data_IF_236967477509
#
_entry.id   IF_236967477509
#
_cell.length_a   1.000
_cell.length_b   1.000
_cell.length_c   1.000
_cell.angle_alpha   90.00
_cell.angle_beta   90.00
_cell.angle_gamma   90.00
#
_symmetry.space_group_name_H-M   'P 1'
#
loop_
_entity.id
_entity.type
_entity.pdbx_description
1 polymer ?
#
# COMPACT_ATOMS: atom_id res chain seq x y z
N UNK A 1 -18.83 18.12 25.94
CA UNK A 1 -17.98 17.47 25.77
C UNK A 1 -16.84 18.31 25.15
N UNK A 2 -15.94 18.42 25.92
CA UNK A 2 -14.70 18.49 25.11
C UNK A 2 -13.63 17.35 24.87
N UNK A 3 -13.21 17.81 22.91
CA UNK A 3 -12.95 17.14 22.55
C UNK A 3 -11.50 16.14 23.41
N UNK A 4 -10.94 16.86 24.48
CA UNK A 4 -9.75 16.16 25.10
C UNK A 4 -10.57 15.00 26.34
N UNK A 5 -11.63 15.30 26.57
CA UNK A 5 -12.36 13.70 27.30
C UNK A 5 -12.57 12.68 26.03
N UNK A 6 -13.00 13.03 24.73
CA UNK A 6 -12.72 11.61 23.59
C UNK A 6 -11.16 10.83 23.34
N UNK A 7 -10.08 11.65 23.58
CA UNK A 7 -9.36 11.42 23.18
C UNK A 7 -8.82 10.59 24.50
N UNK A 8 -8.80 11.41 25.72
CA UNK A 8 -8.19 10.61 27.30
C UNK A 8 -8.95 9.07 27.51
N UNK A 9 -10.63 9.41 26.66
CA UNK A 9 -10.82 8.25 26.47
C UNK A 9 -10.72 6.70 25.77
N UNK A 10 -10.25 7.62 24.23
CA UNK A 10 -9.36 6.22 23.54
C UNK A 10 -8.27 6.10 23.84
N UNK A 11 -7.63 6.77 24.52
CA UNK A 11 -6.22 6.28 25.43
C UNK A 11 -6.22 5.17 26.19
N UNK A 12 -7.48 5.39 26.92
CA UNK A 12 -7.74 3.87 27.73
C UNK A 12 -8.32 2.92 27.44
N UNK A 13 -8.75 3.01 25.99
CA UNK A 13 -9.54 2.11 25.19
C UNK A 13 -8.14 1.66 24.27
N UNK A 14 -7.38 2.42 23.93
CA UNK A 14 -6.40 1.74 23.37
C UNK A 14 -5.10 0.96 24.39
N UNK A 15 -5.11 1.17 25.85
CA UNK A 15 -3.80 0.85 26.77
C UNK A 15 -4.79 -0.39 27.15
N UNK A 16 -6.04 -0.65 27.68
CA UNK A 16 -6.61 -1.97 27.67
C UNK A 16 -6.75 -3.46 26.89
N UNK A 17 -6.94 -2.66 25.27
CA UNK A 17 -7.07 -3.28 24.26
C UNK A 17 -5.49 -4.23 23.86
N UNK A 18 -4.55 -3.57 24.13
CA UNK A 18 -3.42 -3.68 23.88
C UNK A 18 -2.84 -4.83 24.95
N UNK A 19 -3.27 -4.52 26.06
CA UNK A 19 -2.95 -5.60 26.86
C UNK A 19 -4.39 -6.82 26.90
N UNK A 20 -4.64 -7.01 26.34
CA UNK A 20 -6.03 -8.04 26.50
C UNK A 20 -5.42 -8.83 24.59
N UNK A 21 -4.74 -7.81 23.51
CA UNK A 21 -4.54 -8.55 22.52
C UNK A 21 -3.15 -9.35 22.53
N UNK A 22 -2.35 -8.49 23.58
CA UNK A 22 -0.93 -9.45 24.02
C UNK A 22 -1.35 -10.85 24.74
N UNK A 23 -2.10 -10.74 25.50
CA UNK A 23 -2.61 -12.00 26.29
C UNK A 23 -3.20 -13.14 25.14
N UNK A 24 -3.82 -12.69 24.01
CA UNK A 24 -4.58 -13.35 22.83
C UNK A 24 -3.33 -13.89 22.04
N UNK A 25 -2.37 -12.83 21.76
CA UNK A 25 -1.13 -13.45 20.82
C UNK A 25 -0.59 -14.37 21.40
N UNK A 26 0.31 -14.06 22.54
CA UNK A 26 0.91 -15.02 23.52
C UNK A 26 0.00 -16.83 23.50
N UNK A 27 -1.38 -16.65 23.61
CA UNK A 27 -1.79 -18.29 23.68
C UNK A 27 -1.74 -18.57 22.29
N UNK A 28 -1.23 -18.51 21.06
CA UNK A 28 -0.97 -18.42 19.57
C UNK A 28 0.20 -19.10 19.53
N UNK A 29 0.79 -17.90 20.30
CA UNK A 29 2.40 -18.16 19.83
C UNK A 29 3.42 -19.43 20.88
N UNK A 30 2.53 -19.91 21.72
CA UNK A 30 3.26 -20.69 23.28
C UNK A 30 2.87 -22.30 22.87
N UNK A 31 1.62 -22.42 22.39
CA UNK A 31 0.68 -23.71 21.70
C UNK A 31 1.16 -23.84 20.54
N UNK A 32 1.75 -23.55 19.74
CA UNK A 32 2.63 -24.04 18.39
C UNK A 32 3.75 -24.35 18.60
N UNK A 33 4.73 -24.38 20.14
CA UNK A 33 5.80 -25.62 20.76
C UNK A 33 5.10 -26.34 21.48
N UNK A 34 4.21 -26.80 21.61
CA UNK A 34 4.03 -27.90 22.66
C UNK A 34 2.98 -28.68 22.11
N UNK A 35 3.59 -29.74 21.12
CA UNK A 35 2.91 -31.33 21.47
C UNK A 35 1.30 -31.53 20.84
N UNK A 36 1.78 -32.49 19.72
CA UNK A 36 0.85 -33.36 19.50
C UNK A 36 -0.92 -33.70 19.52
N UNK A 37 -1.71 -32.21 19.85
CA UNK A 37 -2.98 -31.90 20.02
C UNK A 37 -3.79 -31.24 18.31
N UNK A 38 -4.34 -32.16 17.62
CA UNK A 38 -5.08 -31.91 16.76
C UNK A 38 -5.68 -30.76 16.08
N UNK A 39 -6.27 -29.80 16.97
CA UNK A 39 -6.66 -28.70 17.03
C UNK A 39 -5.73 -27.28 16.70
N UNK A 40 -5.55 -27.12 15.60
CA UNK A 40 -4.52 -25.61 15.33
C UNK A 40 -5.57 -24.63 16.13
N UNK A 41 -5.17 -23.98 16.60
CA UNK A 41 -6.38 -22.82 17.09
C UNK A 41 -6.37 -21.54 16.30
N UNK A 42 -7.20 -21.57 15.23
CA UNK A 42 -7.38 -20.51 14.31
C UNK A 42 -7.55 -19.46 14.66
N UNK A 43 -6.93 -18.11 14.36
CA UNK A 43 -7.66 -16.72 15.11
C UNK A 43 -9.10 -16.76 14.60
N UNK A 44 -9.44 -16.08 15.73
CA UNK A 44 -11.35 -15.76 15.44
C UNK A 44 -10.90 -14.43 14.34
N UNK A 45 -11.80 -13.66 14.15
CA UNK A 45 -12.23 -12.21 13.16
C UNK A 45 -12.54 -11.52 14.23
N UNK A 46 -12.50 -11.48 15.50
CA UNK A 46 -12.44 -10.93 16.65
C UNK A 46 -10.95 -10.72 16.83
N UNK A 47 -10.11 -11.30 16.87
CA UNK A 47 -8.54 -11.19 16.77
C UNK A 47 -7.79 -10.36 16.23
N UNK A 48 -8.65 -10.70 14.81
CA UNK A 48 -7.76 -9.90 13.75
C UNK A 48 -8.33 -8.46 13.69
N UNK A 49 -9.55 -8.27 13.95
CA UNK A 49 -9.95 -7.04 13.77
C UNK A 49 -9.85 -6.02 14.95
N UNK A 50 -9.15 -6.79 16.31
CA UNK A 50 -8.61 -6.04 17.05
C UNK A 50 -7.66 -5.56 16.65
N UNK A 51 -6.69 -6.28 16.43
CA UNK A 51 -5.39 -6.06 16.21
C UNK A 51 -4.92 -5.07 15.00
N UNK A 52 -6.26 -5.30 14.16
CA UNK A 52 -6.33 -4.16 12.82
C UNK A 52 -6.85 -3.04 13.69
N UNK A 53 -8.00 -2.51 14.32
CA UNK A 53 -8.19 -1.10 14.76
C UNK A 53 -7.02 -0.83 16.17
N UNK A 54 -6.28 -1.57 16.68
CA UNK A 54 -5.06 -0.82 16.93
C UNK A 54 -3.87 -0.63 16.16
N UNK A 55 -3.70 -1.11 15.02
CA UNK A 55 -3.10 -0.57 13.85
C UNK A 55 -3.76 0.53 13.33
N UNK A 56 -4.61 0.81 13.33
CA UNK A 56 -5.44 2.36 12.96
C UNK A 56 -5.32 3.35 14.01
N UNK A 57 -5.43 2.98 15.13
CA UNK A 57 -5.33 4.00 16.39
C UNK A 57 -3.61 4.36 16.11
N UNK A 58 -2.96 3.42 15.97
CA UNK A 58 -1.65 4.18 15.83
C UNK A 58 -0.78 5.11 14.79
N UNK A 59 -2.01 5.03 13.36
CA UNK A 59 -1.54 5.48 12.66
C UNK A 59 -1.89 6.80 13.00
N UNK A 60 -3.51 7.25 13.33
CA UNK A 60 -4.09 7.81 13.46
C UNK A 60 -3.35 8.71 15.38
N UNK A 61 -2.83 7.91 15.97
CA UNK A 61 -1.95 8.77 17.40
C UNK A 61 -0.96 8.01 17.29
N UNK A 62 -0.03 8.17 16.82
CA UNK A 62 1.41 7.27 16.89
C UNK A 62 2.01 7.51 18.30
N UNK A 63 2.81 6.65 18.87
CA UNK A 63 3.14 6.53 20.08
C UNK A 63 4.20 6.41 20.39
N UNK A 64 5.32 5.86 18.88
CA UNK A 64 6.30 6.23 18.63
C UNK A 64 6.56 5.77 16.93
N UNK A 65 7.34 6.53 15.99
CA UNK A 65 7.38 6.09 14.94
C UNK A 65 7.72 4.96 14.71
N UNK A 66 6.82 4.28 13.45
CA UNK A 66 6.68 3.11 13.34
C UNK A 66 6.06 2.38 14.18
N UNK A 67 5.49 2.22 15.34
CA UNK A 67 4.53 2.06 16.05
C UNK A 67 3.70 0.84 15.84
N UNK A 68 3.15 1.83 14.63
CA UNK A 68 2.04 0.87 13.62
C UNK A 68 1.93 -0.56 13.04
N UNK A 69 3.75 -0.35 12.29
CA UNK A 69 4.52 -1.38 11.92
C UNK A 69 4.30 -2.96 12.39
N UNK A 70 4.36 -2.51 14.04
CA UNK A 70 4.61 -3.80 15.12
C UNK A 70 2.52 -4.40 14.78
N UNK A 71 1.93 -3.61 14.95
CA UNK A 71 0.57 -4.18 15.00
C UNK A 71 0.26 -4.80 13.70
N UNK A 72 0.58 -3.84 12.84
CA UNK A 72 0.70 -4.62 10.70
C UNK A 72 1.10 -5.99 10.92
N UNK A 73 2.38 -6.30 11.39
CA UNK A 73 3.06 -7.88 11.35
C UNK A 73 1.97 -8.65 11.89
N UNK A 74 1.61 -8.31 13.65
CA UNK A 74 0.86 -9.04 14.28
C UNK A 74 -0.91 -9.20 13.54
N UNK A 75 -1.18 -8.40 12.73
CA UNK A 75 -2.81 -9.07 11.72
C UNK A 75 -2.42 -9.47 11.36
N UNK A 76 -1.38 -9.08 10.40
CA UNK A 76 -0.97 -10.09 9.09
C UNK A 76 -0.80 -11.62 9.38
N UNK A 77 0.27 -11.73 10.96
CA UNK A 77 0.27 -12.77 11.40
C UNK A 77 -0.54 -13.78 11.94
N UNK A 78 -1.63 -12.96 12.28
CA UNK A 78 -3.06 -14.01 12.38
C UNK A 78 -3.50 -13.88 11.39
N UNK A 79 -3.54 -13.50 10.34
CA UNK A 79 -4.66 -13.15 9.17
C UNK A 79 -3.65 -14.98 8.32
N UNK A 80 -2.16 -15.08 8.25
CA UNK A 80 -1.62 -16.03 7.99
C UNK A 80 -1.90 -16.86 8.18
N UNK A 81 -1.95 -17.47 9.90
CA UNK A 81 -2.74 -18.42 11.00
C UNK A 81 -3.78 -19.27 10.07
N UNK A 82 -4.88 -17.95 9.64
CA UNK A 82 -6.19 -18.14 9.47
C UNK A 82 -6.36 -19.11 7.81
N UNK A 83 -5.42 -18.80 7.00
CA UNK A 83 -5.08 -19.36 5.73
C UNK A 83 -6.18 -18.66 4.97
N UNK A 84 -5.49 -18.59 3.26
CA UNK A 84 -5.88 -18.33 2.57
C UNK A 84 -7.37 -18.16 1.89
N UNK A 85 -8.34 -19.86 2.49
CA UNK A 85 -9.19 -20.25 2.50
C UNK A 85 -10.30 -19.71 3.30
N UNK A 86 -9.42 -19.19 4.22
CA UNK A 86 -10.56 -18.17 5.07
C UNK A 86 -10.99 -17.10 4.64
N UNK A 87 -10.35 -16.40 3.61
CA UNK A 87 -10.21 -15.13 3.16
C UNK A 87 -10.64 -14.58 1.97
N UNK A 88 -11.83 -15.90 1.39
CA UNK A 88 -12.56 -16.15 0.91
C UNK A 88 -14.00 -14.91 0.24
N UNK A 89 -14.52 -14.75 1.79
CA UNK A 89 -15.62 -14.31 1.67
C UNK A 89 -15.46 -13.62 3.22
N UNK A 90 -16.43 -12.73 3.12
CA UNK A 90 -17.37 -11.96 4.29
C UNK A 90 -15.80 -10.95 4.56
N UNK A 91 -15.74 -11.01 6.59
CA UNK A 91 -14.61 -10.30 7.34
C UNK A 91 -13.36 -10.53 6.91
N UNK A 92 -13.03 -11.90 6.82
CA UNK A 92 -11.78 -12.32 6.46
C UNK A 92 -11.25 -11.71 5.04
N UNK A 93 -11.94 -11.45 3.94
CA UNK A 93 -12.46 -11.20 2.90
C UNK A 93 -11.50 -9.52 2.79
N UNK A 94 -12.02 -8.64 3.51
CA UNK A 94 -12.66 -7.58 3.19
C UNK A 94 -10.90 -7.03 4.36
N UNK A 95 -10.71 -7.99 5.37
CA UNK A 95 -9.14 -7.55 6.33
C UNK A 95 -8.13 -7.94 5.69
N UNK A 96 -8.38 -9.02 4.42
CA UNK A 96 -7.52 -9.31 3.62
C UNK A 96 -6.70 -8.04 2.83
N UNK A 97 -7.95 -7.54 2.12
CA UNK A 97 -7.58 -6.91 1.00
C UNK A 97 -7.08 -5.58 1.53
N UNK A 98 -7.59 -5.42 2.77
CA UNK A 98 -7.47 -4.01 3.50
C UNK A 98 -5.81 -4.20 3.85
N UNK A 99 -5.30 -5.05 4.24
CA UNK A 99 -4.09 -5.01 4.26
C UNK A 99 -2.53 -5.38 3.22
N UNK A 100 -3.49 -5.69 2.02
CA UNK A 100 -2.78 -5.90 0.81
C UNK A 100 -1.86 -4.60 0.26
N UNK A 101 -2.37 -3.27 0.44
CA UNK A 101 -1.96 -2.29 0.29
C UNK A 101 -0.31 -1.97 1.40
N UNK A 102 -0.93 -2.55 2.30
CA UNK A 102 0.30 -2.16 3.69
C UNK A 102 1.24 -3.02 3.10
N UNK A 103 0.97 -4.44 3.26
CA UNK A 103 2.53 -4.81 3.08
C UNK A 103 2.84 -5.03 1.59
N UNK A 104 2.23 -4.47 0.42
CA UNK A 104 2.80 -4.23 -0.78
C UNK A 104 3.85 -2.93 -0.77
N UNK A 105 3.41 -1.74 0.16
CA UNK A 105 4.23 -0.54 1.09
C UNK A 105 5.44 -1.28 1.19
N UNK A 106 5.27 -1.99 2.23
CA UNK A 106 6.22 -2.62 3.04
C UNK A 106 7.24 -3.15 2.18
N UNK A 107 6.93 -4.41 1.40
CA UNK A 107 7.39 -4.87 0.94
C UNK A 107 8.48 -4.07 -0.49
N UNK A 108 7.87 -2.87 -1.11
CA UNK A 108 8.56 -2.31 -1.55
C UNK A 108 9.78 -1.31 -0.97
N UNK A 109 9.89 -0.99 0.30
CA UNK A 109 10.44 -0.29 1.34
C UNK A 109 11.75 -1.30 1.59
N UNK A 110 11.05 -2.48 1.82
CA UNK A 110 12.28 -3.50 2.25
C UNK A 110 13.07 -4.51 1.29
N UNK A 111 12.65 -4.20 -0.20
CA UNK A 111 13.18 -5.48 -0.58
C UNK A 111 12.42 -6.56 -0.64
N UNK A 112 12.54 -6.50 0.81
CA UNK A 112 11.62 -7.92 0.81
C UNK A 112 9.89 -8.58 0.25
N UNK A 113 9.95 -9.84 -0.23
CA UNK A 113 8.67 -10.04 -0.85
C UNK A 113 7.82 -10.53 0.48
N UNK A 114 6.33 -9.82 0.30
CA UNK A 114 5.48 -10.02 0.87
C UNK A 114 4.87 -11.19 0.74
N UNK A 115 4.64 -11.84 2.32
CA UNK A 115 3.74 -13.13 2.75
C UNK A 115 2.27 -13.40 1.71
N UNK A 116 1.80 -12.31 1.21
CA UNK A 116 0.94 -12.46 -0.14
C UNK A 116 0.77 -12.17 -1.17
N UNK A 117 2.38 -12.45 -1.75
CA UNK A 117 3.05 -12.62 -3.00
C UNK A 117 2.85 -14.05 -3.18
N UNK A 118 2.59 -14.61 -2.67
CA UNK A 118 2.46 -16.51 -3.14
C UNK A 118 1.65 -17.21 -4.04
N UNK A 119 1.31 -17.42 -5.04
CA UNK A 119 0.30 -17.76 -5.61
C UNK A 119 -1.01 -18.00 -4.99
N UNK A 120 -1.04 -19.06 -3.95
CA UNK A 120 -2.03 -19.40 -2.92
C UNK A 120 -2.64 -18.08 -2.34
N UNK A 121 -2.03 -16.52 -2.13
CA UNK A 121 -2.93 -16.06 -1.46
C UNK A 121 -2.98 -14.83 -2.30
N UNK A 122 -2.27 -15.02 -3.69
CA UNK A 122 -2.62 -14.12 -5.52
C UNK A 122 -3.94 -15.09 -5.91
N UNK A 123 -4.37 -16.09 -5.35
CA UNK A 123 -5.38 -16.93 -6.26
C UNK A 123 -6.58 -17.37 -5.06
N UNK A 124 -6.19 -17.90 -4.24
CA UNK A 124 -6.88 -18.47 -3.59
C UNK A 124 -8.36 -17.12 -2.34
N UNK A 125 -7.67 -16.50 -2.20
CA UNK A 125 -8.71 -15.70 -1.98
C UNK A 125 -10.13 -14.75 -2.69
N UNK A 126 -9.71 -14.90 -4.01
CA UNK A 126 -10.76 -14.27 -5.38
C UNK A 126 -11.17 -15.34 -5.96
N UNK A 127 -11.72 -16.79 -4.98
CA UNK A 127 -11.75 -17.82 -6.08
C UNK A 127 -13.66 -17.46 -5.85
N UNK A 128 -13.89 -16.60 -5.02
CA UNK A 128 -15.28 -16.30 -5.03
C UNK A 128 -15.74 -15.12 -5.57
N UNK A 129 -14.78 -14.26 -5.94
CA UNK A 129 -14.81 -12.68 -6.54
C UNK A 129 -13.91 -12.79 -7.53
N UNK A 130 -14.29 -12.15 -8.21
CA UNK A 130 -13.44 -11.23 -9.41
C UNK A 130 -12.61 -10.45 -8.57
N UNK A 131 -11.12 -10.09 -9.16
CA UNK A 131 -9.88 -9.28 -8.56
C UNK A 131 -10.45 -8.11 -9.19
N UNK A 132 -10.69 -7.12 -8.48
CA UNK A 132 -10.59 -5.74 -8.79
C UNK A 132 -8.81 -5.26 -10.04
N UNK A 133 -8.98 -4.15 -10.37
CA UNK A 133 -8.10 -3.38 -11.26
C UNK A 133 -6.97 -3.14 -9.88
N UNK A 134 -7.46 -2.78 -9.35
CA UNK A 134 -6.68 -2.67 -7.82
C UNK A 134 -5.70 -4.04 -7.11
N UNK A 135 -6.88 -4.93 -6.73
CA UNK A 135 -6.15 -5.96 -6.03
C UNK A 135 -5.46 -6.93 -7.35
N UNK A 136 -5.22 -6.36 -8.70
CA UNK A 136 -3.99 -6.90 -9.71
C UNK A 136 -3.24 -6.50 -9.59
N UNK A 137 -3.06 -4.46 -9.43
CA UNK A 137 -2.01 -3.92 -9.25
C UNK A 137 -1.06 -3.86 -7.97
N UNK A 138 -1.43 -4.86 -6.87
CA UNK A 138 -0.45 -4.90 -5.99
C UNK A 138 -0.47 -6.36 -6.29
N UNK A 139 -0.71 -7.24 -6.78
CA UNK A 139 0.36 -8.11 -7.55
C UNK A 139 1.52 -7.96 -8.31
N UNK A 140 1.11 -6.57 -9.17
CA UNK A 140 2.20 -6.72 -9.69
C UNK A 140 3.34 -5.70 -8.78
N UNK A 141 2.79 -4.82 -7.74
CA UNK A 141 3.87 -4.58 -6.71
C UNK A 141 4.35 -5.74 -6.28
N UNK A 142 4.09 -6.56 -5.62
CA UNK A 142 4.66 -7.98 -4.76
C UNK A 142 5.69 -8.16 -5.60
N UNK A 143 5.34 -8.56 -7.61
CA UNK A 143 6.17 -8.75 -8.21
C UNK A 143 7.41 -7.69 -8.61
N UNK A 144 6.87 -6.93 -8.23
CA UNK A 144 8.30 -5.59 -8.52
C UNK A 144 9.48 -5.51 -7.81
N UNK A 145 8.76 -5.44 -6.36
CA UNK A 145 9.69 -5.43 -4.92
C UNK A 145 10.76 -6.66 -4.97
N UNK A 146 10.71 -7.49 -5.89
CA UNK A 146 11.75 -8.89 -6.29
C UNK A 146 12.48 -8.10 -7.01
N UNK A 147 12.07 -7.41 -7.91
CA UNK A 147 13.21 -6.95 -9.39
C UNK A 147 13.48 -5.53 -8.94
N UNK A 148 13.38 -4.75 -7.77
CA UNK A 148 13.94 -3.65 -7.61
C UNK A 148 15.35 -3.74 -6.78
N UNK A 149 15.68 -5.12 -6.65
CA UNK A 149 17.27 -5.17 -5.57
C UNK A 149 18.08 -4.97 -7.16
N UNK A 150 19.07 -4.83 -6.76
CA UNK A 150 20.63 -5.06 -7.98
C UNK A 150 20.54 -7.22 -8.48
N UNK A 151 20.54 -6.93 -9.31
CA UNK A 151 21.05 -8.57 -10.12
C UNK A 151 21.82 -9.05 -9.69
N UNK A 152 21.84 -10.48 -9.28
CA UNK A 152 23.25 -10.79 -9.15
C UNK A 152 23.50 -11.43 -10.63
N UNK A 153 24.35 -11.02 -11.14
CA UNK A 153 25.17 -11.00 -12.70
C UNK A 153 24.89 -11.99 -13.29
N UNK A 154 24.14 -12.21 -14.36
CA UNK A 154 24.05 -13.26 -15.02
C UNK A 154 22.08 -13.53 -16.20
N UNK A 155 21.39 -12.69 -15.52
CA UNK A 155 20.22 -12.84 -16.13
C UNK A 155 19.50 -11.84 -17.18
N UNK A 156 20.38 -11.18 -18.21
CA UNK A 156 19.47 -10.37 -19.07
C UNK A 156 18.31 -10.47 -19.78
N UNK A 157 18.42 -11.97 -20.71
CA UNK A 157 17.07 -12.49 -21.11
C UNK A 157 15.69 -12.51 -20.33
N UNK A 158 15.88 -13.19 -18.80
CA UNK A 158 14.89 -13.72 -18.27
C UNK A 158 14.20 -11.90 -17.68
N UNK A 159 15.02 -11.23 -17.73
CA UNK A 159 14.47 -10.11 -16.84
C UNK A 159 13.86 -9.04 -18.53
N UNK A 160 14.10 -9.16 -19.55
CA UNK A 160 13.28 -8.43 -20.36
C UNK A 160 11.82 -8.68 -20.84
N UNK A 161 11.49 -10.14 -20.76
CA UNK A 161 10.37 -11.23 -20.11
C UNK A 161 9.56 -10.75 -19.08
N UNK A 162 10.40 -10.60 -18.01
CA UNK A 162 9.50 -10.23 -16.54
C UNK A 162 9.25 -8.39 -16.43
N UNK A 163 9.79 -7.79 -17.10
CA UNK A 163 9.15 -6.67 -17.39
C UNK A 163 8.03 -6.56 -18.30
N UNK A 164 8.41 -7.08 -19.58
CA UNK A 164 7.12 -7.37 -20.30
C UNK A 164 6.08 -7.73 -19.81
N UNK A 165 6.17 -8.85 -19.27
CA UNK A 165 4.77 -9.00 -18.24
C UNK A 165 4.23 -8.09 -17.10
N UNK A 166 4.93 -7.63 -16.15
CA UNK A 166 4.67 -6.58 -15.37
C UNK A 166 3.90 -4.86 -16.35
N UNK A 167 4.58 -4.97 -17.45
CA UNK A 167 4.18 -3.89 -18.01
C UNK A 167 2.53 -4.41 -18.55
N UNK A 168 2.06 -5.47 -19.18
CA UNK A 168 0.92 -6.39 -19.54
C UNK A 168 0.02 -6.42 -18.35
N UNK A 169 0.37 -6.82 -17.02
CA UNK A 169 -0.49 -6.82 -16.05
C UNK A 169 -0.75 -5.56 -15.46
N UNK A 170 0.04 -4.16 -15.26
CA UNK A 170 -0.29 -2.96 -15.55
C UNK A 170 -0.83 -2.20 -16.13
N UNK A 171 -1.17 -2.69 -17.27
CA UNK A 171 -2.22 -2.03 -18.42
C UNK A 171 -2.98 -2.57 -18.31
N UNK A 172 -3.27 -4.05 -18.22
CA UNK A 172 -4.65 -5.25 -17.79
C UNK A 172 -5.20 -4.22 -16.47
N UNK A 173 -4.45 -4.22 -15.21
CA UNK A 173 -5.01 -3.82 -14.30
C UNK A 173 -5.64 -1.76 -14.37
N UNK A 174 -4.65 -1.24 -15.27
CA UNK A 174 -5.84 0.36 -15.41
C UNK A 174 -6.60 -0.07 -16.16
N UNK A 175 -6.53 -1.14 -17.19
CA UNK A 175 -8.20 -1.13 -18.24
C UNK A 175 -9.36 -1.78 -17.01
N UNK A 176 -9.15 -2.80 -16.06
CA UNK A 176 -10.48 -3.15 -15.15
C UNK A 176 -10.51 -1.94 -14.44
N UNK A 177 -9.72 -1.12 -13.86
CA UNK A 177 -9.71 -0.17 -13.22
C UNK A 177 -11.07 1.14 -13.66
N UNK A 178 -10.63 1.53 -15.12
CA UNK A 178 -11.50 2.59 -15.94
C UNK A 178 -12.84 1.34 -16.18
N UNK A 179 -12.73 0.12 -16.09
CA UNK A 179 -13.84 -0.35 -16.59
C UNK A 179 -15.01 -0.30 -15.22
N UNK A 180 -14.56 -0.30 -14.03
CA UNK A 180 -15.17 -0.50 -12.78
C UNK A 180 -15.30 0.84 -12.30
N UNK A 181 -14.58 2.12 -12.69
CA UNK A 181 -15.07 3.23 -12.54
C UNK A 181 -16.30 3.23 -13.85
N UNK A 182 -16.01 3.61 -14.59
CA UNK A 182 -17.34 3.45 -16.05
C UNK A 182 -18.73 2.83 -15.04
N UNK A 183 -18.35 1.56 -14.77
CA UNK A 183 -20.05 0.92 -14.47
C UNK A 183 -19.86 1.41 -13.15
N UNK A 184 -19.22 1.99 -12.14
CA UNK A 184 -19.40 2.76 -11.06
C UNK A 184 -20.47 4.11 -11.53
N UNK A 185 -19.97 4.82 -12.45
CA UNK A 185 -20.73 6.06 -12.96
C UNK A 185 -21.66 6.19 -14.59
N UNK A 186 -22.17 4.74 -14.47
CA UNK A 186 -23.96 4.88 -15.23
C UNK A 186 -24.73 5.57 -14.28
N UNK A 187 -24.38 6.05 -12.91
CA UNK A 187 -24.81 6.55 -11.69
C UNK A 187 -24.22 8.20 -11.57
N UNK A 188 -23.53 8.71 -12.26
CA UNK A 188 -22.79 9.72 -12.41
C UNK A 188 -21.40 10.69 -12.30
N UNK A 189 -21.10 10.75 -13.23
CA UNK A 189 -19.94 11.54 -13.33
C UNK A 189 -18.35 10.63 -13.51
N UNK A 190 -17.38 11.62 -14.57
CA UNK A 190 -16.43 11.11 -15.32
C UNK A 190 -15.35 11.95 -15.17
N UNK A 191 -14.29 11.45 -14.90
CA UNK A 191 -12.83 11.62 -15.04
C UNK A 191 -11.97 11.04 -15.91
N UNK A 192 -11.09 11.57 -16.79
CA UNK A 192 -10.43 10.82 -17.85
C UNK A 192 -8.68 10.41 -17.06
N UNK A 193 -8.38 9.58 -17.06
CA UNK A 193 -7.07 8.82 -16.92
C UNK A 193 -5.71 9.45 -18.16
N UNK A 194 -6.49 10.21 -19.00
CA UNK A 194 -5.24 10.57 -20.05
C UNK A 194 -5.32 12.23 -19.88
N UNK A 195 -4.15 12.04 -19.65
CA UNK A 195 -3.21 13.80 -19.52
C UNK A 195 -4.24 14.37 -20.62
N UNK A 196 -5.33 15.30 -19.79
CA UNK A 196 -5.51 16.56 -20.29
C UNK A 196 -4.72 17.77 -19.82
N UNK A 197 -4.57 18.85 -20.60
CA UNK A 197 -3.90 19.72 -20.47
C UNK A 197 -4.77 20.58 -19.61
N UNK A 198 -3.78 21.05 -18.53
CA UNK A 198 -3.91 22.38 -17.58
C UNK A 198 -5.20 22.46 -17.10
N UNK A 199 -6.10 21.66 -16.62
CA UNK A 199 -7.19 21.49 -15.77
C UNK A 199 -8.12 21.55 -14.79
N UNK A 200 -8.15 22.07 -13.98
CA UNK A 200 -8.63 22.07 -12.16
C UNK A 200 -8.44 20.50 -11.85
N UNK A 201 -7.15 20.35 -11.38
CA UNK A 201 -7.21 18.48 -10.27
C UNK A 201 -8.77 18.65 -10.18
N UNK A 202 -9.29 17.46 -9.86
CA UNK A 202 -10.66 16.85 -9.50
C UNK A 202 -9.93 15.81 -7.94
N UNK A 203 -10.14 17.12 -6.90
CA UNK A 203 -10.06 16.38 -5.63
C UNK A 203 -10.54 15.34 -5.13
N UNK A 204 -11.59 14.74 -5.60
CA UNK A 204 -12.23 13.79 -5.91
C UNK A 204 -11.82 12.92 -5.98
N UNK A 205 -10.96 12.75 -6.85
CA UNK A 205 -10.88 11.61 -7.80
C UNK A 205 -9.23 11.12 -6.84
N UNK A 206 -8.44 12.04 -6.12
CA UNK A 206 -7.47 11.81 -5.78
C UNK A 206 -7.43 11.05 -3.82
N UNK A 207 -8.96 12.16 -3.54
CA UNK A 207 -9.68 11.96 -2.19
C UNK A 207 -10.84 10.94 -2.05
N UNK A 208 -10.88 10.15 -3.08
CA UNK A 208 -12.09 9.38 -3.56
C UNK A 208 -11.85 8.09 -2.77
N UNK A 209 -12.32 7.52 -1.32
CA UNK A 209 -12.77 6.85 -0.83
C UNK A 209 -13.09 6.75 0.61
N UNK A 210 -13.69 6.60 1.29
CA UNK A 210 -14.41 6.95 2.86
C UNK A 210 -13.42 6.36 3.91
N UNK A 211 -12.95 4.82 3.50
CA UNK A 211 -12.13 4.28 4.31
C UNK A 211 -10.65 4.50 3.78
N UNK A 212 -9.61 3.98 4.20
CA UNK A 212 -8.11 3.68 4.06
C UNK A 212 -7.60 2.77 3.03
N UNK A 213 -8.86 1.91 2.62
CA UNK A 213 -8.93 0.96 1.49
C UNK A 213 -9.43 1.06 0.31
N UNK A 214 -9.96 2.43 -0.14
CA UNK A 214 -10.76 2.52 -0.85
C UNK A 214 -10.37 3.99 -1.83
N UNK A 215 -9.42 4.23 -1.89
CA UNK A 215 -8.50 5.57 -2.43
C UNK A 215 -7.30 5.98 -2.54
N UNK A 216 -7.12 6.34 -3.70
CA UNK A 216 -5.89 6.66 -4.75
C UNK A 216 -5.10 5.80 -5.44
N UNK A 217 -6.14 4.83 -6.21
CA UNK A 217 -5.64 4.09 -7.30
C UNK A 217 -4.54 4.59 -8.33
N UNK A 218 -5.05 5.86 -8.88
CA UNK A 218 -4.20 6.98 -9.45
C UNK A 218 -3.04 7.12 -9.32
N UNK A 219 -2.63 7.55 -8.11
CA UNK A 219 -1.15 7.92 -7.37
C UNK A 219 -0.17 6.46 -6.84
N UNK A 220 -0.74 5.54 -6.85
CA UNK A 220 -0.26 3.90 -6.98
C UNK A 220 0.04 3.85 -8.12
N UNK A 221 -0.77 4.10 -9.25
CA UNK A 221 -0.82 3.27 -10.84
C UNK A 221 0.87 4.56 -11.22
N UNK A 222 0.41 5.74 -11.06
CA UNK A 222 1.69 6.32 -11.36
C UNK A 222 3.05 5.61 -10.53
N UNK A 223 3.28 5.63 -9.20
CA UNK A 223 4.10 5.09 -8.56
C UNK A 223 4.42 3.90 -9.28
N UNK A 224 3.83 3.03 -9.49
CA UNK A 224 3.82 1.57 -10.16
C UNK A 224 4.95 1.90 -11.97
N UNK A 225 4.07 2.46 -12.20
CA UNK A 225 4.94 2.99 -13.57
C UNK A 225 6.48 3.62 -13.16
N UNK A 226 6.57 4.50 -12.70
CA UNK A 226 7.72 5.26 -12.23
C UNK A 226 8.79 3.84 -11.79
N UNK A 227 8.67 3.29 -10.80
CA UNK A 227 9.45 2.09 -10.34
C UNK A 227 10.21 1.01 -11.92
N UNK A 228 8.87 0.82 -12.46
CA UNK A 228 8.80 0.36 -13.80
C UNK A 228 10.11 1.03 -14.92
N UNK A 229 9.67 2.24 -14.87
CA UNK A 229 10.61 3.17 -15.88
C UNK A 229 11.80 3.28 -15.13
N UNK A 230 12.31 3.70 -13.80
CA UNK A 230 13.59 3.22 -13.24
C UNK A 230 13.75 1.87 -13.59
N UNK A 231 13.76 0.51 -13.01
CA UNK A 231 14.64 -0.48 -13.78
C UNK A 231 14.49 -0.55 -15.16
N UNK A 232 13.82 -0.15 -16.50
CA UNK A 232 13.96 -0.03 -17.91
C UNK A 232 15.32 1.05 -17.83
N UNK A 233 15.13 2.17 -17.30
CA UNK A 233 16.05 3.07 -17.63
C UNK A 233 17.66 2.94 -16.83
N UNK A 234 17.65 1.87 -15.79
CA UNK A 234 18.89 1.53 -15.20
C UNK A 234 19.46 0.24 -15.56
N UNK A 235 18.94 -0.41 -17.00
CA UNK A 235 19.21 -1.44 -17.31
C UNK A 235 19.29 -1.12 -18.90
N UNK A 236 18.35 -0.51 -19.64
CA UNK A 236 18.57 -0.55 -20.87
C UNK A 236 19.43 0.99 -21.57
N UNK A 237 19.58 1.47 -22.80
CA UNK A 237 19.90 2.55 -23.37
C UNK A 237 19.19 3.24 -23.01
N UNK A 238 19.04 4.62 -22.69
CA UNK A 238 18.51 5.69 -22.21
C UNK A 238 17.78 5.98 -23.54
N UNK A 239 16.04 5.50 -23.19
CA UNK A 239 14.95 5.96 -24.32
C UNK A 239 14.59 6.82 -23.18
N UNK A 240 14.85 8.65 -24.46
CA UNK A 240 14.19 9.91 -23.38
C UNK A 240 12.77 9.94 -23.58
N UNK A 241 11.86 8.56 -24.65
CA UNK A 241 9.99 9.17 -24.72
C UNK A 241 9.57 8.50 -22.77
N UNK A 242 10.68 7.30 -22.39
CA UNK A 242 10.20 6.83 -21.31
C UNK A 242 10.40 7.87 -19.72
N UNK A 243 12.21 8.12 -20.11
CA UNK A 243 12.24 9.12 -19.25
C UNK A 243 11.78 10.74 -18.73
N UNK A 244 11.19 11.36 -20.11
CA UNK A 244 9.96 12.03 -20.50
C UNK A 244 8.69 11.74 -19.80
N UNK A 245 8.41 10.49 -19.86
CA UNK A 245 6.55 10.08 -19.04
C UNK A 245 7.07 9.56 -17.51
N UNK A 246 8.32 8.95 -17.15
CA UNK A 246 9.07 8.97 -15.83
C UNK A 246 8.68 10.36 -14.89
N UNK A 247 9.46 11.24 -15.69
CA UNK A 247 8.82 12.63 -15.09
C UNK A 247 7.82 13.48 -15.08
N UNK A 248 6.92 12.69 -15.98
CA UNK A 248 5.63 13.32 -16.03
C UNK A 248 4.60 13.07 -14.95
N UNK A 249 4.95 11.60 -14.79
CA UNK A 249 4.08 10.99 -13.95
C UNK A 249 4.85 11.77 -12.05
N UNK A 250 5.81 11.85 -12.57
CA UNK A 250 6.36 12.30 -10.91
C UNK A 250 6.13 13.55 -10.61
N UNK A 251 5.64 14.91 -11.30
CA UNK A 251 5.10 15.94 -11.75
C UNK A 251 3.99 15.93 -11.30
N UNK A 252 2.60 14.59 -11.88
CA UNK A 252 1.66 14.57 -11.40
C UNK A 252 1.68 14.67 -9.79
N UNK A 253 2.08 13.26 -9.12
CA UNK A 253 2.19 13.40 -7.75
C UNK A 253 2.55 14.27 -6.95
N UNK A 254 3.82 15.27 -7.22
CA UNK A 254 4.11 16.30 -7.00
C UNK A 254 3.27 17.08 -6.99
N UNK A 255 2.00 17.77 -7.96
CA UNK A 255 1.09 18.38 -8.37
C UNK A 255 -0.06 18.57 -7.07
N UNK A 256 -0.16 17.12 -6.96
CA UNK A 256 -1.31 16.79 -6.28
C UNK A 256 -0.21 16.76 -4.79
N UNK A 257 0.36 16.50 -4.14
CA UNK A 257 1.17 16.45 -3.04
C UNK A 257 0.84 18.34 -2.42
N UNK A 258 1.48 18.81 -3.55
CA UNK A 258 1.13 20.50 -3.41
C UNK A 258 -0.21 21.21 -3.42
N UNK A 259 -1.15 21.07 -4.29
CA UNK A 259 -2.49 21.35 -3.74
C UNK A 259 -3.23 20.65 -2.72
N UNK A 260 -2.37 18.99 -2.07
CA UNK A 260 -2.69 19.47 -0.36
C UNK A 260 -2.19 20.17 0.66
N UNK A 261 -1.36 20.74 0.08
CA UNK A 261 -0.50 21.53 1.40
C UNK A 261 -1.24 22.52 1.16
N UNK A 262 -1.29 23.46 -0.05
CA UNK A 262 -1.56 25.00 -0.32
C UNK A 262 -2.96 25.07 0.15
N UNK A 263 -3.96 24.27 -0.42
CA UNK A 263 -5.22 24.46 -0.12
C UNK A 263 -6.05 24.05 1.47
N UNK A 264 -5.28 23.87 2.08
CA UNK A 264 -5.17 23.63 3.42
C UNK A 264 -6.19 21.91 3.32
N UNK A 265 -6.29 21.17 3.03
CA UNK A 265 -6.80 20.28 2.51
C UNK A 265 -6.40 19.25 3.65
N UNK A 266 -5.75 19.72 5.14
CA UNK A 266 -5.23 18.67 5.83
C UNK A 266 -6.58 18.08 6.42
N UNK A 267 -7.34 18.72 6.85
CA UNK A 267 -8.43 18.39 7.54
C UNK A 267 -9.41 17.07 6.42
N UNK A 268 -9.18 17.42 5.64
CA UNK A 268 -9.49 16.03 4.45
C UNK A 268 -8.69 14.84 4.62
N UNK A 269 -7.62 14.86 5.37
CA UNK A 269 -6.91 13.47 5.20
C UNK A 269 -7.09 12.76 6.29
N UNK A 270 -7.62 11.57 6.15
CA UNK A 270 -7.95 10.45 7.38
C UNK A 270 -6.30 10.25 7.34
N UNK A 271 -6.26 9.69 8.61
CA UNK A 271 -4.78 8.97 8.85
C UNK A 271 -4.78 7.52 7.87
N UNK A 272 -5.36 6.83 6.99
CA UNK A 272 -5.01 6.25 5.72
C UNK A 272 -4.74 7.08 4.66
N UNK A 273 -5.00 8.07 4.77
CA UNK A 273 -4.60 9.48 3.11
C UNK A 273 -3.10 9.37 3.38
N UNK A 274 -1.95 9.50 4.61
CA UNK A 274 -0.51 9.51 4.79
C UNK A 274 -0.36 8.53 4.30
N UNK A 275 -0.34 7.07 4.42
CA UNK A 275 0.38 6.34 3.98
C UNK A 275 0.07 6.03 2.27
N UNK A 276 -1.22 6.71 1.87
CA UNK A 276 -1.91 6.57 0.39
C UNK A 276 -0.98 7.63 0.11
N UNK A 277 -0.52 8.79 0.46
CA UNK A 277 0.21 9.89 -0.37
C UNK A 277 1.89 9.51 -0.11
N UNK A 278 2.48 8.76 1.11
CA UNK A 278 3.66 9.02 1.27
C UNK A 278 4.30 7.83 0.05
N UNK A 279 3.43 6.57 0.50
CA UNK A 279 4.01 5.59 -0.84
C UNK A 279 3.96 6.27 -2.16
N UNK A 280 3.70 6.97 -3.01
CA UNK A 280 3.86 7.24 -4.03
C UNK A 280 5.05 8.68 -3.96
N UNK A 281 4.93 9.64 -2.95
CA UNK A 281 5.98 10.20 -2.79
C UNK A 281 7.35 9.72 -2.90
N UNK A 282 7.37 8.77 -2.10
CA UNK A 282 8.71 8.05 -1.43
C UNK A 282 9.24 7.27 -2.79
N UNK A 283 8.01 7.02 -3.62
CA UNK A 283 8.17 6.32 -5.04
C UNK A 283 9.24 7.63 -5.87
N UNK A 284 8.62 8.65 -5.98
CA UNK A 284 9.52 10.05 -6.45
C UNK A 284 10.55 9.95 -6.00
N UNK A 285 10.84 10.47 -4.15
CA UNK A 285 11.84 10.45 -4.04
C UNK A 285 12.65 9.65 -4.11
N UNK A 286 12.81 8.33 -4.80
CA UNK A 286 14.07 7.43 -4.69
C UNK A 286 14.20 7.21 -6.42
N UNK A 287 13.01 6.98 -7.15
CA UNK A 287 13.15 6.92 -8.55
C UNK A 287 13.13 7.74 -9.52
N UNK A 288 12.71 8.99 -8.76
CA UNK A 288 12.44 10.04 -10.36
C UNK A 288 13.88 10.05 -11.11
N UNK A 289 13.78 10.57 -12.18
CA UNK A 289 15.25 10.80 -12.64
C UNK A 289 15.85 12.12 -12.54
N UNK A 290 14.69 12.86 -12.51
CA UNK A 290 14.87 14.41 -12.16
C UNK A 290 15.79 14.71 -10.75
N UNK A 291 16.35 15.31 -10.46
CA UNK A 291 17.24 15.80 -9.01
C UNK A 291 16.01 16.52 -8.43
N UNK A 292 15.52 17.37 -8.72
CA UNK A 292 14.68 18.40 -8.24
C UNK A 292 13.67 17.73 -8.17
N UNK A 293 12.94 16.80 -8.82
CA UNK A 293 11.80 16.38 -8.32
C UNK A 293 11.71 15.36 -6.83
N UNK A 294 12.83 15.10 -6.94
CA UNK A 294 13.57 13.97 -5.91
C UNK A 294 13.67 14.49 -4.27
N UNK A 295 14.21 15.93 -4.81
CA UNK A 295 14.23 17.04 -3.46
C UNK A 295 13.25 17.40 -3.52
N UNK A 296 12.01 17.67 -4.08
CA UNK A 296 10.77 18.27 -3.68
C UNK A 296 9.97 17.20 -3.67
N UNK A 297 10.04 15.85 -3.57
CA UNK A 297 9.30 14.29 -3.16
C UNK A 297 9.89 14.49 -1.51
N UNK A 298 11.57 14.42 -1.01
CA UNK A 298 11.74 14.97 0.29
C UNK A 298 11.44 15.91 1.07
N UNK A 299 10.69 17.21 0.70
CA UNK A 299 10.10 18.00 1.54
C UNK A 299 8.89 18.08 1.41
N UNK A 300 8.41 17.27 0.76
CA UNK A 300 6.81 16.92 1.16
C UNK A 300 6.57 15.37 1.76
N UNK A 301 7.77 14.77 2.50
CA UNK A 301 7.69 14.01 3.25
C UNK A 301 7.97 14.46 4.84
N UNK A 302 9.10 15.16 4.53
CA UNK A 302 9.43 16.07 5.89
C UNK A 302 8.39 16.62 6.51
N UNK A 303 7.51 17.48 5.37
CA UNK A 303 5.98 18.16 6.07
C UNK A 303 5.21 16.94 5.96
N UNK A 304 5.02 15.79 6.14
CA UNK A 304 4.06 14.81 6.51
C UNK A 304 4.66 14.32 8.10
N UNK A 305 5.39 14.84 8.40
CA UNK A 305 6.27 14.06 9.49
C UNK A 305 7.36 12.87 9.27
N UNK A 306 6.92 12.36 7.81
CA UNK A 306 7.62 11.07 7.40
C UNK A 306 9.23 11.22 7.36
N UNK A 307 9.99 10.52 8.57
CA UNK A 307 11.34 10.76 8.28
C UNK A 307 11.62 9.66 7.76
N UNK A 308 12.35 9.83 6.72
CA UNK A 308 13.10 8.77 5.65
C UNK A 308 13.98 8.10 6.85
N UNK A 309 14.00 6.62 7.28
CA UNK A 309 15.21 5.93 7.42
C UNK A 309 15.54 5.37 6.28
N UNK A 310 16.24 5.96 5.68
CA UNK A 310 17.52 5.84 3.95
C UNK A 310 18.05 4.95 4.97
N UNK A 311 18.13 3.65 4.37
CA UNK A 311 19.21 2.62 4.16
C UNK A 311 20.15 2.73 6.13
N UNK A 312 19.69 2.19 6.83
CA UNK A 312 20.17 1.02 7.89
C UNK A 312 20.03 -0.77 7.10
N UNK A 313 20.58 -1.15 6.80
CA UNK A 313 19.64 -3.00 7.30
C UNK A 313 19.81 -2.90 8.52
N UNK A 314 18.76 -3.45 8.94
CA UNK A 314 18.38 -3.56 10.19
C UNK A 314 18.94 -5.23 10.46
N UNK A 315 20.01 -5.36 10.54
CA UNK A 315 21.08 -6.00 11.47
C UNK A 315 19.64 -7.80 12.23
#
# INVERSE_FOLDING_TARGET
>A
MSNEAFCREADKCYARALQIQQSCVRRHSQKSQNTLETTRNVPTEQDICASLLLMYYELLKPTTIGSWMVHMRGTVGLLMLSGPEKCQQGSYYLMFRSLRLLTAYVSIRSGLPSCFASSEWCIVPFSQYRKTGVDTLFDVIYNLSSMLKPPNTGQSVEWTTRIQMLIDAVVQSENLWDEEVSAKQTLGYRPPLRLSEAGELDDSLWLGGGDFCSTTASAVYHAVWIMIYHLILTRADCNQLMRNESMARCSSILDFAHGLFTRSLQDRLNAGSCIQLVFPIEVVSCYSPCEHQREQARVFLDRLGWVQSCSEPLE
#
